data_IF_561558121321
#
_entry.id   IF_561558121321
#
_cell.length_a   1.000
_cell.length_b   1.000
_cell.length_c   1.000
_cell.angle_alpha   90.00
_cell.angle_beta   90.00
_cell.angle_gamma   90.00
#
_symmetry.space_group_name_H-M   'P 1'
#
loop_
_entity.id
_entity.type
_entity.pdbx_description
1 polymer ?
#
# COMPACT_ATOMS: atom_id res chain seq x y z
N UNK A 1 -4.12 -6.56 7.56
CA UNK A 1 -3.94 -8.23 6.62
C UNK A 1 -2.70 -8.78 6.42
N UNK A 2 -2.43 -9.51 6.67
CA UNK A 2 -1.03 -10.54 5.68
C UNK A 2 -1.38 -11.21 4.92
N UNK A 3 -0.27 -11.67 3.86
CA UNK A 3 -0.84 -13.14 2.94
C UNK A 3 0.69 -13.61 3.03
N UNK A 4 0.85 -14.62 3.51
CA UNK A 4 2.39 -15.44 3.18
C UNK A 4 1.91 -16.78 1.84
N UNK A 5 2.70 -17.00 0.77
CA UNK A 5 2.32 -17.77 -0.20
C UNK A 5 3.42 -18.20 -0.70
N UNK A 6 3.85 -19.75 -1.32
CA UNK A 6 4.88 -20.13 -1.81
C UNK A 6 4.35 -21.68 -2.32
N UNK A 7 5.77 -22.43 -2.25
CA UNK A 7 5.61 -23.86 -3.06
C UNK A 7 4.66 -25.00 -1.80
N UNK A 8 5.87 -24.36 -0.54
CA UNK A 8 5.71 -24.73 0.94
C UNK A 8 5.16 -23.74 1.59
N UNK A 9 4.04 -23.50 2.67
CA UNK A 9 4.18 -22.60 3.56
C UNK A 9 4.03 -23.58 5.38
N UNK A 10 5.48 -22.79 5.54
CA UNK A 10 5.83 -23.90 6.84
C UNK A 10 5.29 -22.97 8.35
N UNK A 11 4.80 -22.13 8.11
CA UNK A 11 4.58 -20.78 8.90
C UNK A 11 3.65 -19.45 8.22
N UNK A 12 2.28 -19.47 8.85
CA UNK A 12 1.50 -18.26 8.44
C UNK A 12 2.25 -16.93 8.52
N UNK A 13 3.00 -17.03 9.93
CA UNK A 13 3.70 -16.06 10.74
C UNK A 13 4.32 -14.95 9.76
N UNK A 14 3.98 -14.09 9.80
CA UNK A 14 5.44 -12.93 9.40
C UNK A 14 5.90 -12.18 10.55
N UNK A 15 7.41 -13.11 10.79
CA UNK A 15 8.49 -12.25 11.73
C UNK A 15 8.83 -11.11 11.02
N UNK A 16 9.81 -10.44 12.50
CA UNK A 16 10.31 -9.40 11.87
C UNK A 16 11.68 -9.18 10.51
N UNK A 17 11.90 -8.34 9.88
CA UNK A 17 12.79 -8.41 8.68
C UNK A 17 12.21 -9.87 7.88
N UNK A 18 11.05 -10.35 7.44
CA UNK A 18 10.46 -11.58 6.78
C UNK A 18 9.69 -10.70 5.40
N UNK A 19 9.26 -9.85 5.74
CA UNK A 19 8.24 -9.13 4.75
C UNK A 19 8.88 -8.71 3.68
N UNK A 20 8.47 -9.54 2.34
CA UNK A 20 9.41 -9.07 1.22
C UNK A 20 8.53 -7.57 0.54
N UNK A 21 7.26 -7.38 0.55
CA UNK A 21 6.11 -6.61 0.30
C UNK A 21 5.67 -5.42 1.68
N UNK A 22 5.65 -4.78 1.95
CA UNK A 22 4.18 -3.76 2.97
C UNK A 22 3.61 -2.46 2.21
N UNK A 23 2.17 -3.10 1.99
CA UNK A 23 1.32 -1.98 1.36
C UNK A 23 0.71 -1.25 2.12
N UNK A 24 0.45 0.22 2.36
CA UNK A 24 0.03 0.38 3.34
C UNK A 24 -0.89 2.18 2.97
N UNK A 25 -2.05 2.03 3.13
CA UNK A 25 -2.97 3.37 3.29
C UNK A 25 -2.57 4.54 4.06
N UNK A 26 -1.63 4.87 4.82
CA UNK A 26 -1.08 5.96 5.86
C UNK A 26 0.28 5.56 5.99
N UNK A 27 1.03 7.14 6.10
CA UNK A 27 2.62 6.88 6.47
C UNK A 27 3.15 6.61 7.72
N UNK A 28 2.09 6.71 9.01
CA UNK A 28 2.20 6.31 10.38
C UNK A 28 2.55 4.40 10.07
N UNK A 29 1.18 4.27 9.09
CA UNK A 29 1.44 2.85 9.36
C UNK A 29 2.61 1.90 8.59
N UNK A 30 2.93 2.74 7.70
CA UNK A 30 4.36 2.05 7.28
C UNK A 30 5.14 2.54 8.39
N UNK A 31 5.20 3.77 9.05
CA UNK A 31 6.35 3.45 9.79
C UNK A 31 6.24 2.43 11.17
N UNK A 32 4.94 2.17 11.06
CA UNK A 32 4.64 1.19 12.26
C UNK A 32 4.51 -0.27 11.95
N UNK A 33 4.83 -0.76 10.63
CA UNK A 33 5.03 -1.91 10.41
C UNK A 33 6.48 -2.51 9.28
N UNK A 34 7.34 -1.18 9.37
CA UNK A 34 8.73 -0.95 8.98
C UNK A 34 9.36 -2.11 9.25
N UNK A 35 9.53 -2.69 10.50
CA UNK A 35 9.96 -3.47 11.26
C UNK A 35 9.94 -4.74 10.75
N UNK A 36 9.16 -5.41 10.15
CA UNK A 36 8.54 -6.53 9.28
C UNK A 36 9.11 -6.68 7.98
N UNK A 37 9.77 -5.38 7.18
CA UNK A 37 9.97 -5.46 6.00
C UNK A 37 11.13 -6.29 6.13
N UNK A 38 11.57 -6.92 4.94
CA UNK A 38 13.23 -7.37 5.10
C UNK A 38 14.21 -6.32 4.20
N UNK A 39 15.33 -6.26 4.66
CA UNK A 39 16.47 -5.46 3.76
C UNK A 39 15.95 -5.79 2.40
N UNK A 40 16.11 -4.49 1.30
CA UNK A 40 15.99 -4.46 0.22
C UNK A 40 14.24 -4.71 0.07
N UNK A 41 13.02 -4.95 0.77
CA UNK A 41 11.85 -5.21 0.65
C UNK A 41 11.46 -3.95 -0.04
N UNK A 42 9.88 -4.55 -0.31
CA UNK A 42 9.29 -3.42 -1.41
C UNK A 42 8.68 -2.30 0.09
N UNK A 43 8.29 -1.13 0.33
CA UNK A 43 7.06 -0.38 0.91
C UNK A 43 6.56 0.60 -0.16
N UNK A 44 5.58 0.17 -0.20
CA UNK A 44 4.34 1.30 -0.82
C UNK A 44 3.61 1.97 0.26
N UNK A 45 3.58 3.06 -0.16
CA UNK A 45 2.69 3.74 1.10
C UNK A 45 1.96 5.32 0.92
N UNK A 46 0.15 5.09 0.69
CA UNK A 46 -0.21 6.35 0.48
C UNK A 46 0.63 7.19 1.31
N UNK A 47 0.88 8.54 1.07
CA UNK A 47 1.07 9.84 1.81
C UNK A 47 -0.17 10.21 2.57
N UNK A 48 -1.14 9.87 2.68
CA UNK A 48 -1.84 10.87 3.56
C UNK A 48 -1.72 10.23 5.26
N UNK A 49 -1.85 11.30 6.00
CA UNK A 49 -2.06 11.26 7.40
C UNK A 49 -3.43 11.30 7.98
N UNK A 50 -3.41 10.34 8.72
CA UNK A 50 -4.82 10.22 9.59
C UNK A 50 -4.34 10.18 11.44
N UNK A 51 -4.73 11.14 11.68
CA UNK A 51 -4.85 11.46 12.91
C UNK A 51 -5.38 10.37 14.05
N UNK A 52 -4.52 9.69 14.36
CA UNK A 52 -5.09 8.51 16.14
C UNK A 52 -5.71 8.97 16.81
N UNK A 53 -6.73 8.51 17.71
CA UNK A 53 -7.12 9.44 19.02
C UNK A 53 -6.26 10.22 19.76
N UNK A 54 -5.41 9.51 19.96
CA UNK A 54 -4.09 10.43 20.57
C UNK A 54 -3.62 11.69 20.45
N UNK A 55 -3.92 11.49 18.76
CA UNK A 55 -3.15 13.29 18.13
C UNK A 55 -4.29 14.18 18.74
N UNK A 56 -5.59 13.39 17.94
CA UNK A 56 -7.45 14.13 18.25
C UNK A 56 -7.19 14.72 19.69
N UNK A 57 -6.99 13.96 20.49
CA UNK A 57 -7.09 14.64 22.19
C UNK A 57 -5.68 15.84 22.68
N UNK A 58 -5.25 15.93 21.69
CA UNK A 58 -3.97 16.88 22.22
C UNK A 58 -3.38 16.07 22.92
N UNK A 59 -3.05 14.56 22.95
CA UNK A 59 -2.16 13.90 24.44
C UNK A 59 -0.69 13.91 23.52
N UNK A 60 -0.24 13.66 22.06
CA UNK A 60 0.74 13.27 21.30
C UNK A 60 0.70 14.48 19.99
N UNK A 61 1.71 14.60 19.14
CA UNK A 61 1.69 14.96 17.75
C UNK A 61 1.77 14.34 17.08
N UNK A 62 1.64 13.94 16.03
CA UNK A 62 1.44 13.11 14.84
C UNK A 62 2.87 13.54 14.67
N UNK A 63 3.69 12.37 14.28
CA UNK A 63 5.22 12.55 14.14
C UNK A 63 5.50 13.27 13.16
N UNK A 64 6.50 13.80 12.76
CA UNK A 64 7.30 14.72 11.55
C UNK A 64 7.94 13.97 11.13
N UNK A 65 8.36 14.18 9.55
CA UNK A 65 9.25 13.44 8.93
C UNK A 65 9.38 11.79 8.93
N UNK A 66 8.36 11.65 8.54
CA UNK A 66 8.12 10.03 8.33
C UNK A 66 8.49 9.21 7.06
N UNK A 67 8.29 10.37 6.11
CA UNK A 67 8.29 9.90 4.85
C UNK A 67 10.01 10.03 4.21
N UNK A 68 10.51 11.33 5.13
CA UNK A 68 11.95 11.70 4.75
C UNK A 68 12.82 10.57 6.03
N UNK A 69 12.21 10.01 6.93
CA UNK A 69 12.67 8.65 7.93
C UNK A 69 12.77 7.57 7.27
N UNK A 70 11.88 7.00 6.39
CA UNK A 70 11.21 5.85 5.40
C UNK A 70 12.66 5.96 4.73
N UNK A 71 12.58 6.71 3.50
CA UNK A 71 13.41 7.12 2.61
C UNK A 71 14.91 6.92 3.12
N UNK A 72 15.36 6.71 4.65
CA UNK A 72 16.64 7.04 5.13
C UNK A 72 16.97 5.29 5.64
N UNK A 73 15.96 4.26 5.43
CA UNK A 73 16.00 3.00 5.87
C UNK A 73 16.24 1.82 4.64
N UNK A 74 17.27 0.75 4.42
CA UNK A 74 17.50 -0.19 3.90
C UNK A 74 16.10 -0.76 3.15
N UNK A 75 15.21 -0.10 2.56
CA UNK A 75 14.20 -0.61 1.53
C UNK A 75 13.99 -0.30 0.63
N UNK A 76 13.14 -0.66 -0.30
CA UNK A 76 12.72 0.26 -2.00
C UNK A 76 11.30 1.13 -1.46
N UNK A 77 11.57 2.25 -0.97
CA UNK A 77 10.42 3.00 -1.08
C UNK A 77 9.72 3.70 -2.21
N UNK A 78 8.37 3.18 -2.28
CA UNK A 78 7.47 4.03 -3.52
C UNK A 78 6.43 5.03 -2.72
N UNK A 79 6.18 5.75 -2.68
CA UNK A 79 4.87 6.77 -2.03
C UNK A 79 4.18 7.68 -3.49
N UNK A 80 2.73 7.48 -2.96
CA UNK A 80 2.11 7.99 -3.60
C UNK A 80 0.76 8.77 -3.06
N UNK A 81 0.10 9.84 -3.45
CA UNK A 81 -1.12 10.35 -2.83
C UNK A 81 -2.35 9.39 -3.88
N UNK A 82 -2.31 8.66 -3.03
CA UNK A 82 -3.24 7.51 -3.46
C UNK A 82 -4.76 7.76 -3.61
N UNK A 83 -4.78 8.77 -2.14
CA UNK A 83 -6.40 9.47 -1.88
C UNK A 83 -6.39 10.49 -2.73
N UNK A 84 -6.25 11.53 -3.69
CA UNK A 84 -6.58 12.31 -4.74
C UNK A 84 -6.25 11.40 -5.73
N UNK A 85 -6.06 10.62 -6.05
CA UNK A 85 -6.09 9.73 -7.47
C UNK A 85 -7.03 8.57 -7.51
N UNK A 86 -7.62 8.10 -6.68
CA UNK A 86 -9.09 7.65 -6.07
C UNK A 86 -9.94 8.26 -6.02
N UNK A 87 -9.85 9.76 -5.79
CA UNK A 87 -11.03 10.80 -6.15
C UNK A 87 -10.90 11.30 -7.77
N UNK A 88 -9.98 11.21 -7.97
CA UNK A 88 -9.88 11.63 -9.55
C UNK A 88 -10.58 10.48 -10.27
N UNK A 89 -10.48 9.45 -10.07
CA UNK A 89 -11.26 8.28 -10.07
C UNK A 89 -12.81 8.03 -10.13
N UNK A 90 -12.82 8.59 -9.10
CA UNK A 90 -14.45 9.04 -8.77
C UNK A 90 -14.89 8.40 -7.64
N UNK A 91 -13.45 7.95 -6.87
CA UNK A 91 -14.22 7.02 -5.73
C UNK A 91 -13.08 7.11 -4.80
N UNK A 92 -13.10 8.28 -3.03
CA UNK A 92 -12.13 7.72 -2.40
C UNK A 92 -11.61 6.13 -1.75
N UNK A 93 -12.85 5.11 -1.58
CA UNK A 93 -13.12 3.98 -1.71
C UNK A 93 -11.91 3.10 -2.19
N UNK A 94 -11.86 3.77 -3.48
CA UNK A 94 -10.99 3.02 -4.59
C UNK A 94 -9.15 3.39 -3.97
N UNK A 95 -8.84 4.68 -3.09
CA UNK A 95 -7.50 3.85 -2.74
C UNK A 95 -6.62 2.25 -2.85
N UNK A 96 -7.46 1.77 -2.43
CA UNK A 96 -6.87 0.14 -2.31
C UNK A 96 -6.56 -0.17 -3.65
N UNK A 97 -7.19 0.45 -4.64
CA UNK A 97 -7.13 -0.39 -5.83
C UNK A 97 -5.66 0.38 -6.41
N UNK A 98 -5.68 1.81 -6.46
CA UNK A 98 -4.82 2.64 -6.67
C UNK A 98 -3.58 2.18 -6.29
N UNK A 99 -3.80 1.40 -4.81
CA UNK A 99 -2.31 0.96 -4.51
C UNK A 99 -1.73 -0.24 -4.94
N UNK A 100 -2.82 -0.73 -5.46
CA UNK A 100 -2.93 -2.35 -6.05
C UNK A 100 -2.25 -2.32 -7.24
N UNK A 101 -2.55 -0.98 -7.95
CA UNK A 101 -1.94 -0.64 -9.31
C UNK A 101 -0.69 -0.10 -9.28
N UNK A 102 -0.02 0.70 -8.21
CA UNK A 102 1.52 0.45 -7.82
C UNK A 102 2.18 -0.17 -7.69
N UNK A 103 1.71 -1.14 -7.07
CA UNK A 103 2.16 -2.69 -6.72
C UNK A 103 2.24 -3.18 -8.03
N UNK A 104 1.24 -3.27 -8.72
CA UNK A 104 1.40 -3.71 -10.37
C UNK A 104 2.34 -3.60 -10.98
N UNK A 105 3.42 -2.05 -10.95
CA UNK A 105 4.02 -1.60 -11.80
C UNK A 105 5.75 -1.66 -10.95
N UNK A 106 5.84 -1.99 -9.60
CA UNK A 106 6.80 -1.87 -8.59
C UNK A 106 7.31 -3.27 -8.46
N UNK A 107 6.32 -4.44 -8.47
CA UNK A 107 6.35 -6.08 -8.26
C UNK A 107 6.36 -6.98 -9.01
N UNK A 108 7.50 -7.32 -9.35
CA UNK A 108 8.17 -8.41 -9.82
C UNK A 108 7.26 -9.90 -9.95
N UNK A 109 6.29 -10.21 -8.76
CA UNK A 109 6.13 -11.38 -8.13
C UNK A 109 4.46 -11.80 -9.61
N UNK A 110 3.76 -10.68 -9.59
CA UNK A 110 2.56 -10.99 -10.49
C UNK A 110 2.61 -10.15 -11.79
N UNK A 111 2.21 -10.45 -12.69
CA UNK A 111 2.10 -9.40 -14.37
C UNK A 111 1.02 -8.46 -14.05
N UNK A 112 1.24 -7.53 -14.45
CA UNK A 112 -0.16 -6.10 -14.27
C UNK A 112 -1.56 -6.70 -14.69
N UNK A 113 -1.30 -7.78 -15.80
CA UNK A 113 -3.16 -8.03 -16.37
C UNK A 113 -3.33 -9.27 -15.30
N UNK A 114 -2.95 -9.88 -14.23
CA UNK A 114 -2.89 -11.01 -13.46
C UNK A 114 -3.61 -10.08 -12.50
N UNK A 115 -3.27 -9.42 -12.10
CA UNK A 115 -3.34 -8.46 -11.21
C UNK A 115 -4.75 -7.55 -11.55
N UNK A 116 -5.04 -6.91 -12.81
CA UNK A 116 -6.08 -6.20 -13.41
C UNK A 116 -7.24 -7.16 -13.17
N UNK A 117 -7.25 -8.42 -13.76
CA UNK A 117 -8.18 -9.53 -14.04
C UNK A 117 -8.68 -9.97 -12.15
N UNK A 118 -7.84 -9.62 -11.54
CA UNK A 118 -8.38 -10.12 -10.07
C UNK A 118 -9.31 -9.01 -9.73
N UNK A 119 -8.81 -7.89 -9.94
CA UNK A 119 -9.58 -6.54 -9.94
C UNK A 119 -10.85 -6.38 -10.62
N UNK A 120 -11.02 -7.08 -11.81
CA UNK A 120 -12.16 -7.57 -12.28
C UNK A 120 -13.58 -7.92 -11.73
N UNK A 121 -13.05 -9.35 -10.99
CA UNK A 121 -13.66 -10.44 -10.28
C UNK A 121 -14.25 -10.25 -9.43
N UNK A 122 -12.92 -9.27 -8.23
CA UNK A 122 -13.58 -9.08 -7.04
C UNK A 122 -14.36 -7.63 -6.80
N UNK A 123 -14.35 -6.80 -7.29
CA UNK A 123 -15.15 -5.25 -7.40
C UNK A 123 -16.53 -5.31 -8.08
N UNK A 124 -17.38 -4.66 -7.00
CA UNK A 124 -19.03 -5.09 -7.08
C UNK A 124 -19.09 -4.28 -8.86
N UNK A 125 -19.72 -5.69 -9.90
CA UNK A 125 -19.95 -4.83 -11.23
C UNK A 125 -20.33 -3.49 -11.65
N UNK A 126 -21.31 -2.74 -10.45
CA UNK A 126 -21.61 -1.12 -10.41
C UNK A 126 -20.39 -0.14 -10.04
N UNK A 127 -19.27 -0.74 -10.14
CA UNK A 127 -18.10 0.19 -9.78
C UNK A 127 -16.88 -0.52 -10.44
N UNK A 128 -16.97 -1.07 -11.30
CA UNK A 128 -16.18 -1.83 -12.22
C UNK A 128 -15.23 -1.06 -12.80
N UNK A 129 -15.82 0.24 -13.68
CA UNK A 129 -14.96 1.56 -14.79
C UNK A 129 -14.07 2.31 -13.55
N UNK A 130 -14.96 2.52 -12.22
CA UNK A 130 -14.16 3.55 -11.26
C UNK A 130 -12.79 2.81 -11.04
N UNK A 131 -13.29 1.56 -10.59
CA UNK A 131 -11.79 0.79 -9.95
C UNK A 131 -11.09 0.72 -10.90
N UNK A 132 -11.29 0.30 -12.17
CA UNK A 132 -10.24 -0.14 -13.37
C UNK A 132 -9.24 1.68 -13.78
N UNK A 133 -9.63 2.38 -13.62
CA UNK A 133 -9.17 3.92 -13.54
C UNK A 133 -8.49 3.93 -12.61
N UNK A 134 -8.82 3.65 -11.11
CA UNK A 134 -7.82 3.68 -10.33
C UNK A 134 -6.45 2.63 -10.13
N UNK A 135 -6.74 1.36 -10.55
CA UNK A 135 -5.76 0.73 -10.91
C UNK A 135 -4.88 1.08 -12.17
N UNK A 136 -5.24 2.28 -13.16
CA UNK A 136 -4.71 2.59 -14.20
C UNK A 136 -3.66 3.86 -13.84
N UNK A 137 -4.30 4.55 -12.82
CA UNK A 137 -3.75 6.06 -11.88
C UNK A 137 -2.71 5.62 -11.43
N UNK A 138 -2.80 4.20 -10.50
CA UNK A 138 -2.01 3.93 -9.43
C UNK A 138 -0.72 3.24 -10.19
N UNK A 139 -0.76 2.26 -11.56
CA UNK A 139 0.12 2.20 -12.25
C UNK A 139 0.84 2.87 -13.29
N UNK A 140 0.51 4.18 -13.19
CA UNK A 140 0.93 5.62 -14.16
C UNK A 140 1.72 6.33 -12.73
N UNK A 141 1.59 6.65 -11.71
CA UNK A 141 2.01 7.46 -10.86
C UNK A 141 2.92 7.00 -10.13
#
# INVERSE_FOLDING_TARGET
>A
TYVRFGKEVASPVIDRGQADVLLSFEQLEAARYLPFVRHGGLLITNTQKINPMTVVSGAVKYPADILDKLAQVPVRLETLDALSLAREAGNEKAVNIVLIGRFAKCCDLFTPEELLESVKVTVPAKLLDINLKAFEYGYRA
#
